data_IF_708101014219
#
_entry.id   IF_708101014219
#
_cell.length_a   1.000
_cell.length_b   1.000
_cell.length_c   1.000
_cell.angle_alpha   90.00
_cell.angle_beta   90.00
_cell.angle_gamma   90.00
#
_symmetry.space_group_name_H-M   'P 1'
#
loop_
_entity.id
_entity.type
_entity.pdbx_description
1 polymer ?
#
# COMPACT_ATOMS: atom_id res chain seq x y z
N UNK A 1 -103.14 -7.55 11.61
CA UNK A 1 -103.59 -8.88 10.77
C UNK A 1 -102.60 -8.71 10.46
N UNK A 2 -101.89 -9.72 11.04
CA UNK A 2 -100.60 -10.43 10.35
C UNK A 2 -99.92 -10.25 8.83
N UNK A 3 -98.41 -10.04 9.07
CA UNK A 3 -97.90 -10.68 8.26
C UNK A 3 -96.19 -10.59 8.58
N UNK A 4 -95.78 -11.46 9.36
CA UNK A 4 -94.77 -12.54 9.05
C UNK A 4 -93.70 -12.01 8.60
N UNK A 5 -92.44 -11.97 9.44
CA UNK A 5 -91.20 -12.52 9.80
C UNK A 5 -90.64 -13.33 8.13
N UNK A 6 -89.95 -13.00 7.77
CA UNK A 6 -89.04 -13.69 6.73
C UNK A 6 -87.76 -13.83 7.06
N UNK A 7 -87.03 -13.66 7.97
CA UNK A 7 -86.06 -13.53 8.06
C UNK A 7 -85.13 -14.61 6.52
N UNK A 8 -84.36 -13.45 5.89
CA UNK A 8 -83.38 -14.30 5.09
C UNK A 8 -82.37 -13.43 5.34
N UNK A 9 -81.29 -14.63 5.80
CA UNK A 9 -79.92 -14.58 6.62
C UNK A 9 -79.08 -14.28 5.08
N UNK A 10 -78.70 -13.00 4.91
CA UNK A 10 -77.74 -12.15 4.10
C UNK A 10 -76.55 -12.91 4.75
N UNK A 11 -75.74 -14.05 4.34
CA UNK A 11 -74.20 -14.52 4.85
C UNK A 11 -73.85 -13.29 3.89
N UNK A 12 -73.30 -12.15 4.53
CA UNK A 12 -72.48 -11.30 3.77
C UNK A 12 -71.32 -12.38 4.19
N UNK A 13 -70.43 -12.85 2.85
CA UNK A 13 -69.33 -12.93 3.21
C UNK A 13 -68.59 -12.08 2.87
N UNK A 14 -67.75 -12.27 4.25
CA UNK A 14 -67.15 -11.13 4.56
C UNK A 14 -65.31 -11.49 3.91
N UNK A 15 -65.25 -10.96 2.33
CA UNK A 15 -63.44 -11.63 1.97
C UNK A 15 -62.76 -10.65 2.93
N UNK A 16 -62.36 -11.64 3.80
CA UNK A 16 -61.33 -10.73 4.31
C UNK A 16 -60.15 -10.84 3.52
N UNK A 17 -59.85 -9.80 2.94
CA UNK A 17 -58.24 -9.99 2.19
C UNK A 17 -57.39 -9.41 2.95
N UNK A 18 -56.58 -10.74 2.95
CA UNK A 18 -55.10 -10.85 3.98
C UNK A 18 -54.42 -10.16 3.16
N UNK A 19 -54.27 -8.81 3.33
CA UNK A 19 -53.12 -7.96 2.45
C UNK A 19 -51.82 -8.01 3.72
N UNK A 20 -51.41 -9.05 2.46
CA UNK A 20 -49.85 -10.04 3.01
C UNK A 20 -48.78 -8.36 2.42
N UNK A 21 -49.03 -7.66 3.60
CA UNK A 21 -48.23 -6.73 3.76
C UNK A 21 -46.45 -7.43 3.92
N UNK A 22 -45.74 -7.73 2.47
CA UNK A 22 -44.31 -7.91 2.40
C UNK A 22 -43.63 -6.93 3.43
N UNK A 23 -43.33 -6.73 4.41
CA UNK A 23 -42.29 -5.95 5.02
C UNK A 23 -40.85 -6.77 4.47
N UNK A 24 -40.37 -6.04 3.20
CA UNK A 24 -39.41 -5.65 2.46
C UNK A 24 -38.55 -5.86 3.92
N UNK A 25 -37.83 -6.52 4.45
CA UNK A 25 -36.65 -6.11 5.94
C UNK A 25 -35.60 -5.48 5.43
N UNK A 26 -35.65 -4.05 4.84
CA UNK A 26 -34.35 -3.62 4.17
C UNK A 26 -33.32 -3.79 5.50
N UNK A 27 -32.53 -4.87 5.57
CA UNK A 27 -31.19 -4.57 6.15
C UNK A 27 -30.26 -3.75 5.92
N UNK A 28 -30.19 -2.91 6.48
CA UNK A 28 -28.81 -1.73 6.09
C UNK A 28 -27.40 -3.12 5.90
N UNK A 29 -27.24 -2.65 4.53
CA UNK A 29 -26.33 -2.99 4.17
C UNK A 29 -24.96 -2.56 5.09
N UNK A 30 -24.66 -2.56 5.52
CA UNK A 30 -23.89 -2.00 6.84
C UNK A 30 -22.62 -2.01 5.93
N UNK A 31 -22.31 -1.23 4.86
CA UNK A 31 -20.75 -0.68 3.79
C UNK A 31 -20.21 -0.33 5.39
N UNK A 32 -19.26 -1.30 5.39
CA UNK A 32 -17.91 -1.33 6.40
C UNK A 32 -17.40 -0.41 5.74
N UNK A 33 -17.32 1.18 6.00
CA UNK A 33 -16.15 2.07 6.08
C UNK A 33 -15.34 1.52 6.59
N UNK A 34 -14.51 1.63 4.53
CA UNK A 34 -12.39 1.30 4.97
C UNK A 34 -12.09 2.16 5.56
N UNK A 35 -11.04 1.23 6.43
CA UNK A 35 -10.25 1.88 7.60
C UNK A 35 -8.71 2.36 6.79
N UNK A 36 -8.23 3.17 7.44
CA UNK A 36 -7.18 3.61 6.52
C UNK A 36 -5.95 2.12 6.89
N UNK A 37 -5.91 1.53 7.86
CA UNK A 37 -5.38 -0.17 7.87
C UNK A 37 -5.72 -0.88 7.08
N UNK A 38 -7.08 -0.92 6.28
CA UNK A 38 -7.21 -1.49 5.50
C UNK A 38 -7.08 -1.38 4.10
N UNK A 39 -7.02 -0.01 4.21
CA UNK A 39 -6.42 0.37 2.95
C UNK A 39 -4.71 -0.49 2.39
N UNK A 40 -4.09 0.13 3.54
CA UNK A 40 -2.47 -0.25 3.39
C UNK A 40 -2.38 -1.68 3.68
N UNK A 41 -3.16 -2.13 4.49
CA UNK A 41 -2.69 -3.82 4.17
C UNK A 41 -3.04 -4.35 3.06
N UNK A 42 -4.38 -4.09 2.12
CA UNK A 42 -4.53 -4.10 0.98
C UNK A 42 -3.38 -3.69 0.19
N UNK A 43 -2.88 -2.59 -0.15
CA UNK A 43 -1.43 -1.80 -1.21
C UNK A 43 -0.62 -3.03 -0.38
N UNK A 44 -0.06 -3.13 0.59
CA UNK A 44 0.92 -4.24 1.30
C UNK A 44 0.71 -5.00 0.42
N UNK A 45 -0.14 -5.92 0.25
CA UNK A 45 -0.17 -7.46 -0.17
C UNK A 45 -0.32 -7.32 -2.11
N UNK A 46 -0.46 -6.10 -2.76
CA UNK A 46 -0.14 -6.09 -3.82
C UNK A 46 1.22 -5.57 -4.33
N UNK A 47 2.11 -5.33 -3.23
CA UNK A 47 4.10 -4.66 -3.14
C UNK A 47 4.27 -6.14 -2.42
N UNK A 48 3.96 -7.17 -1.73
CA UNK A 48 4.55 -8.25 -1.33
C UNK A 48 4.16 -9.18 -1.63
N UNK A 49 4.01 -9.58 -3.41
CA UNK A 49 3.65 -10.98 -3.73
C UNK A 49 4.61 -11.64 -3.63
N UNK A 50 4.16 -13.44 -3.48
CA UNK A 50 5.25 -14.21 -3.39
C UNK A 50 6.16 -14.40 -3.95
N UNK A 51 6.15 -14.42 -5.71
CA UNK A 51 7.09 -14.43 -7.24
C UNK A 51 7.76 -13.36 -6.87
N UNK A 52 7.10 -11.87 -6.50
CA UNK A 52 7.59 -10.96 -6.84
C UNK A 52 6.88 -9.86 -7.44
N UNK A 53 6.99 -8.43 -7.58
CA UNK A 53 6.80 -7.43 -8.40
C UNK A 53 7.51 -6.67 -8.74
N UNK A 54 7.25 -5.64 -9.74
CA UNK A 54 8.11 -4.66 -10.92
C UNK A 54 7.44 -3.54 -10.78
N UNK A 55 7.48 -2.16 -10.47
CA UNK A 55 7.68 -0.88 -10.64
C UNK A 55 8.68 0.01 -11.02
N UNK A 56 8.17 0.49 -12.29
CA UNK A 56 9.12 2.29 -12.21
C UNK A 56 8.83 3.26 -10.96
N UNK A 57 9.84 3.94 -10.92
CA UNK A 57 9.43 5.03 -9.78
C UNK A 57 10.14 6.26 -10.38
N UNK A 58 9.25 6.97 -10.20
CA UNK A 58 10.27 8.71 -9.79
C UNK A 58 10.08 8.95 -8.53
N UNK A 59 11.59 9.82 -8.31
CA UNK A 59 12.03 10.10 -6.89
C UNK A 59 12.12 11.31 -6.97
N UNK A 60 11.57 12.47 -6.16
CA UNK A 60 12.18 14.13 -6.36
C UNK A 60 12.25 15.04 -4.88
N UNK A 61 13.21 15.22 -4.33
CA UNK A 61 13.81 15.48 -3.13
C UNK A 61 14.78 16.88 -3.32
N UNK A 62 15.17 17.43 -2.54
CA UNK A 62 16.10 18.49 -1.84
C UNK A 62 17.29 18.30 -2.57
N UNK A 63 17.68 17.21 -3.33
CA UNK A 63 18.62 16.91 -3.96
C UNK A 63 18.45 16.47 -5.53
N UNK A 64 17.20 17.23 -6.06
CA UNK A 64 16.93 16.87 -6.89
C UNK A 64 16.01 15.58 -7.64
N UNK A 65 16.10 15.34 -8.62
CA UNK A 65 14.99 14.22 -9.09
C UNK A 65 15.87 12.93 -9.92
N UNK A 66 15.63 11.86 -9.66
CA UNK A 66 16.03 10.69 -10.32
C UNK A 66 14.59 10.06 -10.85
N UNK A 67 15.20 9.15 -11.83
CA UNK A 67 14.13 7.63 -11.91
C UNK A 67 14.54 6.23 -12.18
N UNK A 68 14.00 5.55 -11.92
CA UNK A 68 14.41 4.12 -11.74
C UNK A 68 13.30 2.81 -11.81
N UNK A 69 13.69 1.91 -11.74
CA UNK A 69 12.89 0.75 -11.25
C UNK A 69 13.45 -0.29 -10.39
N UNK A 70 12.34 -0.80 -9.53
CA UNK A 70 12.70 -1.53 -8.48
C UNK A 70 12.08 -2.55 -8.74
N UNK A 71 12.92 -4.22 -7.95
CA UNK A 71 11.88 -5.44 -7.81
C UNK A 71 11.78 -5.60 -6.67
N UNK A 72 10.85 -6.16 -6.15
CA UNK A 72 10.72 -6.45 -4.80
C UNK A 72 9.79 -7.92 -4.49
N UNK A 73 10.70 -8.76 -3.15
CA UNK A 73 9.98 -10.02 -3.31
C UNK A 73 10.05 -10.03 -1.74
N UNK A 74 8.84 -10.19 -0.94
CA UNK A 74 9.10 -9.78 0.43
C UNK A 74 9.58 -8.94 0.30
N UNK A 75 10.83 -9.60 1.99
CA UNK A 75 11.76 -7.93 2.31
C UNK A 75 12.91 -7.76 1.56
N UNK A 76 12.85 -8.64 0.60
CA UNK A 76 14.51 -8.04 -1.14
C UNK A 76 13.51 -7.54 -1.84
N UNK A 77 14.70 -6.49 -1.77
CA UNK A 77 15.00 -5.14 -3.47
C UNK A 77 16.27 -5.12 -4.07
N UNK A 78 15.73 -5.08 -5.41
CA UNK A 78 16.73 -4.80 -6.38
C UNK A 78 16.28 -3.24 -6.93
N UNK A 79 16.81 -2.43 -6.73
CA UNK A 79 16.41 -0.97 -7.37
C UNK A 79 17.42 -0.24 -7.98
N UNK A 80 17.53 0.16 -9.30
CA UNK A 80 18.28 0.28 -10.40
C UNK A 80 17.95 1.82 -10.59
N UNK A 81 19.00 3.13 -10.68
CA UNK A 81 18.83 4.41 -11.51
C UNK A 81 20.54 4.87 -12.38
N UNK A 82 20.27 5.85 -12.76
CA UNK A 82 20.92 6.44 -13.74
C UNK A 82 22.59 6.51 -12.88
N UNK A 83 22.23 6.81 -12.06
CA UNK A 83 23.41 6.89 -10.65
C UNK A 83 24.15 5.34 -9.90
N UNK A 84 23.11 4.67 -9.45
CA UNK A 84 23.15 3.86 -8.32
C UNK A 84 22.72 2.60 -9.14
N UNK A 85 23.00 1.35 -8.36
CA UNK A 85 21.68 -0.03 -8.14
C UNK A 85 21.94 -0.28 -6.94
N UNK A 86 21.03 -1.09 -6.30
CA UNK A 86 21.15 -0.84 -4.85
C UNK A 86 20.41 -2.59 -4.82
N UNK A 87 20.90 -4.02 -4.03
CA UNK A 87 20.09 -5.04 -3.84
C UNK A 87 20.27 -4.66 -2.39
N UNK A 88 19.31 -5.79 -2.03
CA UNK A 88 18.98 -6.14 -0.35
C UNK A 88 18.27 -7.40 -0.27
N UNK A 89 19.19 -8.48 0.28
CA UNK A 89 19.06 -9.39 0.11
C UNK A 89 17.99 -10.48 1.52
N UNK A 90 17.69 -9.02 2.54
CA UNK A 90 16.99 -9.33 3.98
C UNK A 90 17.55 -9.29 5.23
N UNK A 91 19.06 -8.72 4.50
CA UNK A 91 19.92 -9.13 5.74
C UNK A 91 21.40 -7.67 5.14
N UNK A 92 21.62 -8.19 4.19
CA UNK A 92 23.01 -7.11 3.91
C UNK A 92 22.17 -6.83 2.35
N UNK A 93 22.91 -5.20 2.18
CA UNK A 93 22.72 -4.56 1.59
C UNK A 93 23.84 -4.32 0.37
N UNK A 94 24.32 -3.88 -0.52
CA UNK A 94 24.94 -3.41 -1.77
C UNK A 94 24.68 -2.26 -2.63
N UNK A 95 25.60 -0.76 -2.22
CA UNK A 95 25.17 -0.37 -2.92
C UNK A 95 26.42 0.37 -4.21
N UNK A 96 26.44 0.10 -5.04
CA UNK A 96 27.18 0.41 -6.16
C UNK A 96 26.69 1.69 -6.80
N UNK A 97 27.94 2.41 -6.78
CA UNK A 97 27.73 4.18 -7.67
C UNK A 97 28.53 4.08 -8.67
N UNK A 98 27.98 4.40 -9.62
CA UNK A 98 28.48 4.08 -11.02
C UNK A 98 29.48 5.48 -11.21
N UNK A 99 29.25 6.29 -10.60
CA UNK A 99 30.08 7.63 -10.84
C UNK A 99 31.72 7.45 -10.49
N UNK A 100 31.66 6.69 -9.14
CA UNK A 100 32.95 6.55 -8.81
C UNK A 100 33.49 4.91 -8.77
N UNK A 101 32.75 3.53 -9.56
CA UNK A 101 32.90 2.33 -9.80
C UNK A 101 33.10 1.81 -8.36
N UNK A 102 32.14 2.23 -7.18
CA UNK A 102 32.41 1.38 -5.76
C UNK A 102 31.03 1.26 -5.34
N UNK A 103 31.37 -0.03 -4.63
CA UNK A 103 30.54 -0.97 -3.73
C UNK A 103 30.39 -0.82 -2.72
N UNK A 104 29.55 -0.10 -1.86
CA UNK A 104 29.33 -0.20 -0.22
C UNK A 104 28.42 -1.49 -0.20
N UNK A 105 28.73 -1.89 1.05
CA UNK A 105 28.08 -3.05 2.04
C UNK A 105 27.96 -2.82 2.87
N UNK A 106 27.12 -3.06 3.28
CA UNK A 106 26.52 -2.49 5.06
C UNK A 106 25.26 -3.59 5.50
N UNK A 107 24.92 -3.89 6.55
CA UNK A 107 24.03 -4.44 7.24
C UNK A 107 22.99 -3.55 7.89
N UNK A 108 21.89 -3.13 7.44
CA UNK A 108 21.41 -1.96 7.67
C UNK A 108 20.29 -2.08 9.14
N UNK A 109 20.65 -1.19 10.17
CA UNK A 109 19.62 -1.07 11.20
C UNK A 109 18.15 -1.11 10.60
N UNK A 110 16.97 -1.49 11.52
CA UNK A 110 16.12 -1.38 11.34
C UNK A 110 15.20 -0.16 11.43
N UNK A 111 16.09 1.13 12.04
CA UNK A 111 16.04 2.19 11.53
C UNK A 111 16.24 2.54 9.96
N UNK A 112 17.01 2.27 9.68
CA UNK A 112 18.01 2.69 8.64
C UNK A 112 16.98 2.16 7.29
N UNK A 113 16.44 0.74 7.58
CA UNK A 113 15.54 0.28 6.55
C UNK A 113 13.96 0.56 6.44
N UNK A 114 13.91 1.58 7.56
CA UNK A 114 12.09 2.23 7.36
C UNK A 114 12.78 3.64 6.21
N UNK A 115 13.84 4.11 6.35
CA UNK A 115 14.34 5.08 4.88
C UNK A 115 14.42 4.68 3.89
N UNK A 116 15.03 3.19 3.54
CA UNK A 116 15.27 2.60 2.23
C UNK A 116 15.02 1.81 1.46
N UNK A 117 13.89 1.14 2.57
CA UNK A 117 13.08 0.36 1.67
C UNK A 117 11.56 0.19 1.05
N UNK A 118 11.24 0.32 -0.10
CA UNK A 118 10.03 1.15 -0.01
C UNK A 118 8.77 0.69 0.26
N UNK A 119 8.64 -0.81 0.58
CA UNK A 119 7.38 -1.02 0.72
C UNK A 119 7.30 -0.94 2.36
N UNK A 120 8.36 -0.61 3.38
CA UNK A 120 8.21 -0.17 4.78
C UNK A 120 6.85 0.74 4.98
N UNK A 121 6.91 1.96 4.10
CA UNK A 121 6.30 2.89 4.26
C UNK A 121 4.85 1.99 4.17
N UNK A 122 4.21 1.55 3.73
CA UNK A 122 3.01 0.97 4.14
C UNK A 122 2.70 0.07 4.95
N UNK A 123 3.97 -0.26 5.95
CA UNK A 123 3.95 -0.95 7.38
C UNK A 123 4.07 -0.36 8.36
N UNK A 124 4.23 1.04 8.00
CA UNK A 124 4.74 2.14 9.30
C UNK A 124 3.52 2.79 10.55
N UNK A 125 2.09 2.23 9.72
CA UNK A 125 1.06 2.63 10.67
C UNK A 125 1.02 1.50 11.86
N UNK A 126 1.92 0.38 12.07
CA UNK A 126 2.00 -0.71 12.74
C UNK A 126 2.41 -0.11 13.84
N UNK A 127 3.47 0.60 13.63
CA UNK A 127 4.40 1.25 14.58
C UNK A 127 4.64 2.53 14.74
N UNK A 128 4.21 3.22 15.49
CA UNK A 128 4.25 4.96 15.99
C UNK A 128 3.58 5.93 14.90
N UNK A 129 2.94 5.14 14.75
CA UNK A 129 2.16 6.55 13.40
C UNK A 129 0.62 6.01 13.60
N UNK A 130 -0.32 7.46 13.99
CA UNK A 130 -1.25 7.89 13.79
C UNK A 130 -1.80 7.99 12.19
N UNK A 131 -3.13 6.90 11.44
CA UNK A 131 -3.23 7.11 10.33
C UNK A 131 -4.64 7.83 10.38
N UNK A 132 -4.82 8.66 9.35
CA UNK A 132 -6.03 9.36 8.91
C UNK A 132 -6.43 8.61 7.39
N UNK A 133 -7.36 8.46 7.00
CA UNK A 133 -7.61 8.16 5.30
C UNK A 133 -8.99 9.18 4.99
N UNK A 134 -8.41 9.50 3.76
CA UNK A 134 -9.15 11.07 2.93
C UNK A 134 -9.25 10.06 1.82
N UNK A 135 -10.20 10.25 0.99
CA UNK A 135 -10.56 10.31 -0.63
C UNK A 135 -10.36 11.16 -1.55
N UNK A 136 -9.42 10.90 -2.84
CA UNK A 136 -9.25 12.17 -3.73
C UNK A 136 -10.04 11.22 -5.22
N UNK A 137 -11.19 11.22 -5.73
CA UNK A 137 -11.41 10.54 -7.07
C UNK A 137 -11.26 9.34 -6.80
N UNK A 138 -10.50 8.83 -7.63
CA UNK A 138 -10.80 7.39 -7.71
C UNK A 138 -9.18 6.63 -6.95
N UNK A 139 -8.37 7.79 -5.63
CA UNK A 139 -7.84 7.32 -4.69
C UNK A 139 -8.11 7.55 -3.83
N UNK A 140 -7.55 6.35 -2.43
CA UNK A 140 -7.58 7.05 -1.21
C UNK A 140 -6.13 7.74 -0.84
N UNK A 141 -6.19 8.38 0.02
CA UNK A 141 -4.89 9.09 0.54
C UNK A 141 -4.87 8.96 2.05
N UNK A 142 -4.23 7.84 2.45
CA UNK A 142 -3.57 7.63 3.62
C UNK A 142 -2.38 8.72 4.33
N UNK A 143 -2.58 9.15 5.36
CA UNK A 143 -1.97 10.47 6.50
C UNK A 143 -1.24 9.77 7.18
N UNK A 144 -0.54 10.03 7.25
CA UNK A 144 0.32 9.10 8.68
C UNK A 144 1.04 9.79 9.32
N UNK A 145 0.96 10.35 10.61
CA UNK A 145 1.67 11.40 11.34
C UNK A 145 2.05 10.50 12.27
N UNK A 146 3.77 10.68 13.12
CA UNK A 146 4.51 10.39 13.97
C UNK A 146 4.09 10.54 15.35
N UNK A 147 3.80 9.35 15.89
CA UNK A 147 3.43 9.78 17.40
C UNK A 147 4.21 10.08 18.14
N UNK A 148 5.80 10.05 18.00
CA UNK A 148 7.00 10.14 18.93
C UNK A 148 7.51 11.32 18.11
N UNK A 149 8.44 12.38 18.52
CA UNK A 149 9.24 13.35 18.18
C UNK A 149 10.69 12.68 17.75
N UNK A 150 10.79 11.04 18.22
CA UNK A 150 11.84 10.89 17.58
C UNK A 150 12.13 9.71 16.25
N UNK A 151 10.63 9.63 15.37
CA UNK A 151 10.77 9.18 14.43
C UNK A 151 11.19 10.01 13.44
N UNK A 152 11.84 9.46 12.73
CA UNK A 152 12.96 10.11 11.66
C UNK A 152 11.80 10.83 10.43
N UNK A 153 10.51 9.60 10.13
CA UNK A 153 9.88 10.44 9.18
C UNK A 153 8.88 10.83 10.02
N UNK A 154 8.26 12.33 9.69
CA UNK A 154 7.39 13.24 10.61
C UNK A 154 6.09 13.05 10.16
N UNK A 155 5.92 12.91 8.82
CA UNK A 155 4.56 12.83 7.96
C UNK A 155 4.37 11.50 6.86
N UNK A 156 3.79 11.18 5.98
CA UNK A 156 3.56 10.15 5.24
C UNK A 156 2.55 10.38 4.13
N UNK A 157 2.34 10.60 2.98
CA UNK A 157 0.84 10.55 2.61
C UNK A 157 1.09 9.18 1.41
N UNK A 158 0.16 8.64 1.41
CA UNK A 158 0.31 7.19 0.69
C UNK A 158 -1.01 7.24 -0.65
N UNK A 159 -0.97 7.58 -1.65
CA UNK A 159 -1.73 7.34 -2.40
C UNK A 159 -2.16 6.28 -3.51
N UNK A 160 -3.15 5.66 -2.53
CA UNK A 160 -3.60 4.16 -3.66
C UNK A 160 -4.37 4.24 -4.76
N UNK A 161 -4.46 3.31 -5.84
CA UNK A 161 -5.51 3.77 -6.26
C UNK A 161 -6.69 2.53 -5.90
N UNK A 162 -7.77 2.73 -6.00
CA UNK A 162 -9.38 2.73 -5.34
C UNK A 162 -9.76 1.31 -6.34
N UNK A 163 -9.29 0.85 -7.22
CA UNK A 163 -9.28 -0.09 -8.23
C UNK A 163 -8.66 -1.27 -7.82
N UNK A 164 -6.99 -1.22 -8.02
CA UNK A 164 -6.17 -2.02 -7.84
C UNK A 164 -5.06 -2.10 -6.86
N UNK A 165 -5.82 -1.34 -5.79
CA UNK A 165 -4.96 -0.94 -4.63
C UNK A 165 -3.38 -0.74 -4.52
N UNK A 166 -2.75 -0.26 -5.93
CA UNK A 166 -1.86 -0.06 -6.46
C UNK A 166 -1.10 0.87 -5.49
N UNK A 167 -0.42 1.16 -4.93
CA UNK A 167 0.32 2.63 -4.46
C UNK A 167 0.59 3.47 -5.91
N UNK A 168 0.50 4.28 -5.52
CA UNK A 168 1.16 5.64 -7.00
C UNK A 168 1.71 6.56 -6.88
N UNK A 169 1.79 6.93 -5.51
CA UNK A 169 2.62 8.43 -4.86
C UNK A 169 2.86 7.89 -3.17
N UNK A 170 3.61 8.09 -2.75
CA UNK A 170 4.28 8.27 -1.71
C UNK A 170 4.97 9.56 -1.37
N UNK A 171 4.56 10.32 -0.50
CA UNK A 171 5.02 11.91 0.09
C UNK A 171 5.90 11.62 1.35
N UNK A 172 6.85 12.10 1.63
CA UNK A 172 7.35 11.78 3.11
C UNK A 172 8.21 12.94 3.90
N UNK A 173 7.92 13.23 4.74
CA UNK A 173 8.95 14.60 5.38
C UNK A 173 9.57 14.50 6.55
N UNK A 174 11.10 14.36 5.99
CA UNK A 174 11.86 13.76 7.22
C UNK A 174 12.86 15.02 7.57
N UNK A 175 12.91 15.13 9.09
CA UNK A 175 13.17 16.97 9.29
C UNK A 175 12.12 18.20 8.52
N UNK A 176 12.72 18.65 8.04
CA UNK A 176 11.94 19.57 7.31
C UNK A 176 12.02 19.63 5.70
N UNK A 177 12.74 18.19 5.15
CA UNK A 177 12.68 18.23 3.36
C UNK A 177 11.76 16.90 3.08
N UNK A 178 10.87 17.32 2.22
CA UNK A 178 9.57 16.61 1.51
C UNK A 178 10.78 15.75 0.24
N UNK A 179 10.07 14.06 0.42
CA UNK A 179 10.52 13.79 -1.15
C UNK A 179 9.53 13.24 -1.51
N UNK A 180 9.40 12.91 -2.67
CA UNK A 180 8.21 12.47 -3.41
C UNK A 180 8.33 10.93 -4.13
N UNK A 181 7.41 10.16 -3.75
CA UNK A 181 7.70 8.74 -4.83
C UNK A 181 6.46 8.54 -5.93
N UNK A 182 6.87 9.04 -7.13
CA UNK A 182 5.93 8.76 -8.32
C UNK A 182 6.17 7.33 -8.39
N UNK A 183 4.69 6.41 -8.70
CA UNK A 183 5.16 5.41 -8.61
C UNK A 183 4.40 4.64 -9.78
N UNK A 184 4.95 4.24 -10.38
CA UNK A 184 3.99 3.74 -11.60
C UNK A 184 4.59 2.32 -12.67
N UNK A 185 3.55 1.56 -13.47
CA UNK A 185 3.89 0.47 -14.26
C UNK A 185 4.05 -0.71 -13.32
N UNK A 186 3.03 -1.38 -12.25
CA UNK A 186 3.38 -1.90 -10.60
C UNK A 186 3.09 -3.67 -11.92
N UNK A 187 3.79 -4.23 -11.54
CA UNK A 187 3.31 -5.50 -11.86
C UNK A 187 3.87 -6.71 -11.67
N UNK A 188 3.57 -7.89 -11.60
CA UNK A 188 3.88 -9.00 -11.34
C UNK A 188 4.85 -9.38 -11.85
N UNK A 189 6.38 -10.05 -11.17
CA UNK A 189 7.78 -10.03 -11.66
C UNK A 189 8.09 -11.47 -11.10
N UNK A 190 8.14 -12.47 -11.84
CA UNK A 190 8.94 -13.70 -11.30
C UNK A 190 10.28 -13.27 -11.40
N UNK A 191 10.86 -13.32 -9.87
CA UNK A 191 11.96 -13.37 -9.10
C UNK A 191 12.77 -14.15 -8.72
N UNK A 192 13.83 -14.73 -8.89
CA UNK A 192 14.77 -15.23 -8.36
C UNK A 192 15.53 -15.22 -7.17
N UNK A 193 16.02 -15.39 -6.26
CA UNK A 193 17.00 -14.68 -4.85
C UNK A 193 18.17 -14.55 -5.35
N UNK A 194 18.75 -14.77 -6.38
CA UNK A 194 20.46 -13.99 -7.00
C UNK A 194 19.95 -12.76 -7.82
N UNK A 195 18.92 -12.33 -8.16
CA UNK A 195 18.22 -10.86 -8.39
C UNK A 195 18.59 -10.10 -7.07
N UNK A 196 18.68 -9.92 -6.00
CA UNK A 196 18.76 -9.39 -4.63
C UNK A 196 19.85 -9.51 -4.24
N UNK A 197 20.93 -9.99 -4.52
CA UNK A 197 22.39 -10.03 -4.09
C UNK A 197 23.18 -9.54 -5.32
N UNK A 198 24.38 -8.69 -5.08
CA UNK A 198 25.76 -8.30 -5.63
C UNK A 198 26.06 -9.87 -6.24
N UNK A 199 26.60 -9.42 -7.12
CA UNK A 199 27.80 -10.33 -7.45
C UNK A 199 28.78 -9.30 -8.11
N UNK A 200 30.01 -9.74 -7.41
CA UNK A 200 30.95 -9.17 -7.58
C UNK A 200 31.55 -9.03 -9.19
N UNK A 201 31.78 -10.63 -9.77
CA UNK A 201 31.68 -11.09 -11.32
C UNK A 201 31.12 -10.10 -12.68
N UNK A 202 30.45 -9.84 -12.45
CA UNK A 202 29.77 -8.29 -13.20
C UNK A 202 30.03 -7.19 -12.73
N UNK A 203 30.95 -6.72 -11.79
CA UNK A 203 31.86 -5.49 -11.77
C UNK A 203 33.31 -5.51 -10.95
N UNK A 204 34.33 -6.19 -12.56
CA UNK A 204 35.33 -6.71 -11.94
C UNK A 204 36.34 -5.72 -11.96
N UNK A 205 35.88 -3.90 -11.60
CA UNK A 205 36.69 -2.93 -11.95
C UNK A 205 36.42 -2.30 -10.47
N UNK A 206 34.95 -2.75 -10.14
CA UNK A 206 34.35 -1.82 -8.73
C UNK A 206 35.29 -1.74 -7.30
N UNK A 207 35.54 -0.93 -6.56
CA UNK A 207 36.27 -0.76 -5.64
C UNK A 207 35.27 -1.53 -4.68
N UNK A 208 35.24 -2.60 -3.71
CA UNK A 208 34.25 -2.92 -2.50
C UNK A 208 34.52 -2.35 -1.42
N UNK A 209 33.51 -2.02 -0.55
CA UNK A 209 33.81 -1.03 0.98
C UNK A 209 33.34 -2.14 1.41
N UNK A 210 33.75 -2.99 2.50
CA UNK A 210 32.83 -3.79 3.79
C UNK A 210 32.58 -2.86 4.82
N UNK A 211 31.20 -2.08 4.83
CA UNK A 211 31.04 -1.60 6.49
C UNK A 211 30.41 -2.42 7.25
N UNK A 212 30.09 -3.86 7.25
CA UNK A 212 29.17 -4.46 7.75
C UNK A 212 30.34 -4.79 9.72
#
# INVERSE_FOLDING_TARGET
>A
MMNKIENIIKVKAVMTGVLLFHLFSFSPLSVSAQTAKSVLDNAAATVTMKDGVKADFKMTGSMGSTSGTIIIKGKKFHATTPQASVWFDGKTQWTYMKDNDEVNIVNPTEAQLQTINPYNFLNLYKKGYNATLNSNGNNHVVHLTASTASNKIKELFITIDKKTNHPTQVKLLQGKKWTIFDISNLKKQSANDAMFRFNAKDFPHAEIIDLR
#
